data_IF_383574731245
#
_entry.id   IF_383574731245
#
_cell.length_a   1.000
_cell.length_b   1.000
_cell.length_c   1.000
_cell.angle_alpha   90.00
_cell.angle_beta   90.00
_cell.angle_gamma   90.00
#
_symmetry.space_group_name_H-M   'P 1'
#
loop_
_entity.id
_entity.type
_entity.pdbx_description
1 polymer ?
#
# COMPACT_ATOMS: atom_id res chain seq x y z
N UNK A 1 -9.70 8.07 -4.69
CA UNK A 1 -10.28 7.92 -6.08
C UNK A 1 -11.53 9.19 -6.44
N UNK A 2 -11.04 10.37 -6.95
CA UNK A 2 -11.52 11.57 -7.21
C UNK A 2 -11.71 11.56 -8.79
N UNK A 3 -10.80 11.04 -9.56
CA UNK A 3 -10.63 11.00 -10.96
C UNK A 3 -11.92 10.27 -11.74
N UNK A 4 -12.49 9.75 -11.72
CA UNK A 4 -13.95 9.19 -12.28
C UNK A 4 -15.19 9.85 -12.06
N UNK A 5 -15.08 11.27 -11.80
CA UNK A 5 -16.10 12.15 -11.94
C UNK A 5 -17.46 11.35 -10.57
N UNK A 6 -17.18 11.04 -9.56
CA UNK A 6 -17.70 10.65 -8.73
C UNK A 6 -17.98 11.90 -7.56
N UNK A 7 -18.86 12.16 -7.37
CA UNK A 7 -18.93 13.18 -5.79
C UNK A 7 -18.25 12.79 -4.82
N UNK A 8 -17.32 13.47 -4.32
CA UNK A 8 -16.64 13.33 -3.25
C UNK A 8 -17.37 13.26 -1.89
N UNK A 9 -17.74 11.90 -1.73
CA UNK A 9 -18.61 11.93 0.15
C UNK A 9 -17.87 12.56 0.83
N UNK A 10 -18.55 13.79 1.85
CA UNK A 10 -17.91 14.45 2.86
C UNK A 10 -17.97 13.01 4.00
N UNK A 11 -18.48 12.09 4.57
CA UNK A 11 -18.32 11.12 5.55
C UNK A 11 -16.57 10.28 4.96
N UNK A 12 -16.61 10.18 3.52
CA UNK A 12 -15.90 9.38 2.73
C UNK A 12 -14.42 10.10 2.72
N UNK A 13 -14.29 11.73 2.81
CA UNK A 13 -13.33 12.63 3.45
C UNK A 13 -13.14 12.18 4.57
N UNK A 14 -14.42 12.37 5.78
CA UNK A 14 -14.04 12.80 6.78
C UNK A 14 -12.97 10.80 7.46
N UNK A 15 -13.00 9.88 6.99
CA UNK A 15 -13.12 8.74 6.86
C UNK A 15 -11.03 8.93 6.73
N UNK A 16 -11.14 9.19 5.22
CA UNK A 16 -9.40 9.41 5.11
C UNK A 16 -9.11 9.99 6.09
N UNK A 17 -9.38 11.34 6.00
CA UNK A 17 -8.62 12.29 7.60
C UNK A 17 -8.52 11.43 8.95
N UNK A 18 -9.33 10.99 8.89
CA UNK A 18 -9.33 10.18 10.38
C UNK A 18 -8.07 9.02 10.01
N UNK A 19 -7.95 8.44 9.10
CA UNK A 19 -6.97 7.43 9.02
C UNK A 19 -5.71 7.90 8.85
N UNK A 20 -5.38 9.08 8.12
CA UNK A 20 -4.10 10.21 7.91
C UNK A 20 -3.95 10.41 9.70
N UNK A 21 -4.45 11.13 10.05
CA UNK A 21 -4.51 11.63 11.73
C UNK A 21 -4.20 10.18 12.21
N UNK A 22 -4.54 9.11 12.43
CA UNK A 22 -4.08 7.96 12.88
C UNK A 22 -2.88 7.48 12.55
N UNK A 23 -1.88 7.42 10.59
CA UNK A 23 -0.94 7.75 10.68
C UNK A 23 0.14 8.85 11.66
N UNK A 24 -0.08 9.83 11.74
CA UNK A 24 0.38 10.93 12.07
C UNK A 24 0.27 10.67 13.64
N UNK A 25 -0.50 9.56 14.64
CA UNK A 25 -0.31 9.18 15.73
C UNK A 25 0.54 7.91 15.66
N UNK A 26 0.87 7.38 14.89
CA UNK A 26 1.50 5.92 14.43
C UNK A 26 2.78 6.56 14.63
N UNK A 27 3.36 7.75 13.88
CA UNK A 27 5.14 8.54 13.02
C UNK A 27 5.29 9.23 14.89
N UNK A 28 3.93 9.44 15.73
CA UNK A 28 4.40 10.56 17.01
C UNK A 28 4.41 11.91 16.54
N UNK A 29 3.89 13.21 17.65
CA UNK A 29 4.25 14.05 17.35
C UNK A 29 5.86 14.32 17.65
N UNK A 30 6.81 14.75 17.00
CA UNK A 30 7.83 15.49 17.21
C UNK A 30 7.70 16.83 17.47
N UNK A 31 7.84 17.77 18.45
CA UNK A 31 7.63 19.00 18.51
C UNK A 31 9.10 20.10 17.93
N UNK A 32 10.22 19.41 17.19
CA UNK A 32 11.05 19.84 17.07
C UNK A 32 10.98 19.41 14.91
N UNK A 33 10.05 18.62 14.75
CA UNK A 33 9.92 17.57 14.42
C UNK A 33 9.50 17.88 12.48
N UNK A 34 10.21 18.78 11.67
CA UNK A 34 10.21 19.20 10.25
C UNK A 34 11.41 18.78 9.17
N UNK A 35 11.48 17.24 9.30
CA UNK A 35 12.62 16.72 8.52
C UNK A 35 12.49 16.98 6.70
N UNK A 36 13.04 17.43 6.13
CA UNK A 36 12.78 17.85 4.74
C UNK A 36 12.13 16.20 3.75
N UNK A 37 13.13 15.14 4.55
CA UNK A 37 13.27 13.91 4.07
C UNK A 37 11.26 13.23 4.39
N UNK A 38 10.54 14.41 5.18
CA UNK A 38 8.93 14.29 5.04
C UNK A 38 8.07 14.66 3.70
N UNK A 39 9.09 15.57 2.92
CA UNK A 39 8.23 15.76 1.58
C UNK A 39 8.20 14.84 0.57
N UNK A 40 9.91 14.40 0.70
CA UNK A 40 9.76 12.78 -0.28
C UNK A 40 8.99 11.70 -0.01
N UNK A 41 8.42 11.56 1.58
CA UNK A 41 7.65 10.65 2.01
C UNK A 41 6.25 10.40 1.11
N UNK A 42 5.98 12.42 1.21
CA UNK A 42 4.68 13.15 0.93
C UNK A 42 4.63 12.79 -0.79
N UNK A 43 6.08 13.26 -1.80
CA UNK A 43 6.00 12.37 -3.15
C UNK A 43 5.70 11.06 -3.21
N UNK A 44 6.46 10.43 -2.37
CA UNK A 44 6.15 8.68 -3.08
C UNK A 44 4.90 8.50 -2.60
N UNK A 45 3.62 8.47 -1.31
CA UNK A 45 2.71 8.61 -1.66
C UNK A 45 1.93 8.75 -2.84
N UNK A 46 2.22 9.79 -3.10
CA UNK A 46 1.77 10.58 -4.19
C UNK A 46 2.10 9.39 -5.48
N UNK A 47 3.34 9.47 -6.25
CA UNK A 47 3.44 8.53 -6.92
C UNK A 47 3.01 7.28 -7.11
N UNK A 48 2.91 6.65 -5.45
CA UNK A 48 2.45 5.31 -5.21
C UNK A 48 0.71 5.22 -5.91
N UNK A 49 0.18 6.50 -5.25
CA UNK A 49 -1.41 6.66 -6.10
C UNK A 49 -1.34 6.80 -7.66
N UNK A 50 -0.62 7.33 -7.93
CA UNK A 50 -0.70 7.39 -9.45
C UNK A 50 -0.19 5.95 -10.12
N UNK A 51 0.27 5.23 -9.23
CA UNK A 51 0.95 3.77 -10.06
C UNK A 51 -0.10 2.74 -9.84
N UNK A 52 -0.55 2.97 -8.78
CA UNK A 52 -1.99 2.31 -8.33
C UNK A 52 -3.56 2.54 -9.61
N UNK A 53 -3.62 3.97 -10.09
CA UNK A 53 -4.65 4.31 -10.72
C UNK A 53 -4.05 3.60 -12.48
N UNK A 54 -2.94 4.25 -12.67
CA UNK A 54 -2.06 4.00 -13.77
C UNK A 54 -1.97 2.17 -14.21
N UNK A 55 -1.72 1.18 -12.50
CA UNK A 55 -1.72 -0.28 -12.97
C UNK A 55 -3.01 -0.87 -13.12
N UNK A 56 -4.21 -0.04 -12.73
CA UNK A 56 -5.53 -0.51 -13.13
C UNK A 56 -5.90 -0.22 -14.13
N UNK A 57 -6.03 0.99 -15.29
CA UNK A 57 -6.23 0.85 -16.28
C UNK A 57 -5.29 0.00 -17.03
N UNK A 58 -3.89 -0.58 -16.90
CA UNK A 58 -3.01 -1.43 -17.62
C UNK A 58 -3.56 -2.59 -17.74
N UNK A 59 -3.53 -3.04 -16.51
CA UNK A 59 -4.34 -4.57 -16.15
C UNK A 59 -5.64 -4.78 -17.41
N UNK A 60 -6.75 -3.54 -17.38
CA UNK A 60 -7.83 -3.68 -18.15
C UNK A 60 -7.44 -3.74 -19.97
N UNK A 61 -6.00 -3.35 -20.22
CA UNK A 61 -6.08 -3.80 -21.86
C UNK A 61 -4.46 -4.99 -21.71
N UNK A 62 -3.66 -4.99 -21.17
CA UNK A 62 -2.63 -6.02 -21.00
C UNK A 62 -2.30 -6.96 -20.44
N UNK A 63 -1.82 -7.70 -20.92
CA UNK A 63 -1.33 -9.21 -19.68
C UNK A 63 -1.04 -8.82 -18.54
N UNK A 64 -0.97 -9.76 -17.62
CA UNK A 64 -0.69 -9.61 -16.42
C UNK A 64 1.12 -9.68 -16.49
N UNK A 65 1.38 -10.87 -16.76
CA UNK A 65 2.78 -10.55 -17.05
C UNK A 65 3.59 -9.55 -18.23
N UNK A 66 3.16 -9.08 -19.02
CA UNK A 66 3.97 -8.26 -19.54
C UNK A 66 3.95 -6.77 -18.63
N UNK A 67 3.30 -6.41 -18.25
CA UNK A 67 2.73 -5.49 -17.06
C UNK A 67 3.89 -5.45 -15.92
N UNK A 68 3.98 -6.96 -15.43
CA UNK A 68 5.19 -7.25 -14.67
C UNK A 68 6.19 -6.90 -14.79
N UNK A 69 7.10 -7.84 -16.37
CA UNK A 69 8.02 -7.35 -16.76
C UNK A 69 8.55 -5.71 -17.07
N UNK A 70 7.08 -4.77 -17.18
CA UNK A 70 7.90 -3.63 -17.04
C UNK A 70 8.36 -3.08 -15.80
N UNK A 71 6.91 -3.05 -14.90
CA UNK A 71 7.14 -2.69 -14.15
C UNK A 71 8.58 -3.36 -12.92
N UNK A 72 9.22 -4.59 -12.86
CA UNK A 72 10.21 -5.22 -12.32
C UNK A 72 11.36 -4.41 -13.36
N UNK A 73 11.44 -4.14 -14.83
CA UNK A 73 12.64 -3.74 -15.19
C UNK A 73 12.91 -1.77 -14.95
N UNK A 74 11.53 -1.41 -15.25
CA UNK A 74 11.98 0.04 -14.85
C UNK A 74 12.01 0.31 -13.33
N UNK A 75 11.68 -0.60 -12.50
CA UNK A 75 12.36 -0.08 -11.09
C UNK A 75 13.68 -1.11 -10.52
N UNK A 76 13.77 -2.18 -11.40
CA UNK A 76 15.49 -2.63 -11.65
C UNK A 76 16.26 -1.40 -12.12
N UNK A 77 15.96 -0.44 -12.75
CA UNK A 77 16.84 0.40 -13.64
C UNK A 77 16.83 1.62 -12.42
N UNK A 78 15.34 2.33 -12.19
CA UNK A 78 15.39 2.97 -11.14
C UNK A 78 15.75 2.86 -9.88
N UNK A 79 16.14 1.28 -8.91
CA UNK A 79 17.09 1.17 -8.35
C UNK A 79 18.42 1.22 -8.49
N UNK A 80 18.58 1.25 -9.80
CA UNK A 80 20.25 1.01 -9.74
C UNK A 80 21.37 2.21 -9.43
N UNK A 81 20.53 3.17 -10.08
CA UNK A 81 21.13 4.49 -9.71
C UNK A 81 21.72 4.61 -8.12
N UNK A 82 20.26 4.81 -7.33
CA UNK A 82 20.48 4.62 -6.01
C UNK A 82 21.78 3.97 -5.46
N UNK A 83 20.89 2.55 -6.21
CA UNK A 83 22.22 1.54 -5.13
C UNK A 83 23.94 1.69 -5.66
N UNK A 84 24.10 2.56 -6.78
CA UNK A 84 25.10 3.20 -7.22
C UNK A 84 25.83 3.64 -6.10
N UNK A 85 25.02 5.13 -5.76
CA UNK A 85 25.57 5.51 -5.18
C UNK A 85 26.00 5.37 -3.46
N UNK A 86 25.36 4.16 -3.01
CA UNK A 86 25.42 4.46 -1.79
C UNK A 86 25.60 2.19 -1.42
N UNK A 87 26.49 1.63 -2.72
CA UNK A 87 26.44 0.16 -3.02
C UNK A 87 26.93 -0.30 -1.56
N UNK A 88 26.55 -1.16 -0.98
CA UNK A 88 27.36 -1.96 0.00
C UNK A 88 26.92 -3.39 -0.66
N UNK A 89 28.12 -4.01 -0.50
CA UNK A 89 28.28 -5.88 -1.45
C UNK A 89 27.66 -6.86 -0.46
N UNK A 90 26.63 -7.19 -0.63
CA UNK A 90 25.48 -8.22 0.35
C UNK A 90 26.68 -9.48 0.50
N UNK A 91 26.93 -9.99 1.74
CA UNK A 91 27.70 -11.56 1.74
C UNK A 91 26.33 -12.20 1.78
N UNK A 92 27.07 -14.05 1.45
CA UNK A 92 26.54 -14.96 0.90
C UNK A 92 24.60 -15.25 1.49
N UNK A 93 24.64 -14.71 2.77
CA UNK A 93 23.48 -14.62 3.61
C UNK A 93 22.52 -13.91 3.17
N UNK A 94 23.18 -12.69 2.82
CA UNK A 94 22.33 -11.53 2.37
C UNK A 94 21.57 -11.49 1.19
N UNK A 95 22.73 -12.19 0.21
CA UNK A 95 22.06 -12.91 -1.04
C UNK A 95 20.93 -13.30 -1.06
N UNK A 96 21.15 -14.36 -0.06
CA UNK A 96 20.29 -16.06 -0.20
C UNK A 96 18.94 -14.99 0.44
N UNK A 97 18.97 -14.77 1.33
CA UNK A 97 17.64 -13.79 1.56
C UNK A 97 17.01 -12.66 0.98
N UNK A 98 18.11 -11.53 0.03
CA UNK A 98 17.24 -11.16 -1.01
C UNK A 98 16.92 -11.96 -2.47
N UNK A 99 17.31 -12.84 -2.18
CA UNK A 99 16.84 -14.18 -3.52
C UNK A 99 15.65 -14.34 -3.31
N UNK A 100 15.28 -14.71 -1.61
CA UNK A 100 13.96 -15.39 -1.40
C UNK A 100 12.70 -13.73 -1.37
N UNK A 101 13.17 -12.86 -0.58
CA UNK A 101 12.37 -11.66 -0.91
C UNK A 101 11.97 -11.16 -2.63
N UNK A 102 12.93 -11.53 -3.66
CA UNK A 102 12.77 -11.51 -4.65
C UNK A 102 11.83 -12.65 -5.16
N UNK A 103 11.46 -12.85 -4.99
CA UNK A 103 11.08 -14.26 -5.55
C UNK A 103 9.11 -14.06 -4.77
N UNK A 104 9.38 -14.10 -3.60
CA UNK A 104 8.29 -13.06 -2.87
C UNK A 104 7.55 -11.73 -3.65
N UNK A 105 8.71 -10.96 -3.38
CA UNK A 105 7.74 -9.83 -4.62
C UNK A 105 7.31 -9.87 -5.45
N UNK A 106 7.98 -10.99 -6.74
CA UNK A 106 7.30 -11.18 -8.24
C UNK A 106 6.48 -11.89 -8.02
N UNK A 107 6.20 -13.26 -7.08
CA UNK A 107 4.76 -13.38 -6.64
C UNK A 107 3.86 -12.89 -6.22
N UNK A 108 4.36 -11.72 -5.83
CA UNK A 108 2.99 -10.64 -4.55
C UNK A 108 2.58 -9.53 -5.97
N UNK A 109 3.62 -9.38 -7.25
CA UNK A 109 3.24 -8.13 -8.36
C UNK A 109 2.31 -8.95 -8.99
N UNK A 110 2.30 -10.87 -9.10
CA UNK A 110 2.00 -11.32 -10.07
C UNK A 110 0.09 -11.30 -9.62
N UNK A 111 0.47 -11.68 -8.28
CA UNK A 111 -1.33 -12.16 -7.60
C UNK A 111 -1.98 -10.76 -7.45
N UNK A 112 -1.58 -9.63 -7.00
CA UNK A 112 -1.78 -8.01 -7.24
C UNK A 112 -2.65 -7.98 -8.72
N UNK A 113 -1.79 -8.30 -9.49
CA UNK A 113 -2.26 -7.50 -11.62
C UNK A 113 -3.26 -8.73 -11.36
N UNK A 114 -3.24 -10.11 -10.89
CA UNK A 114 -4.38 -10.46 -11.45
C UNK A 114 -5.29 -10.42 -10.68
N UNK A 115 -5.80 -10.01 -8.90
CA UNK A 115 -6.40 -9.72 -8.07
C UNK A 115 -7.30 -8.76 -8.55
N UNK A 116 -6.22 -7.64 -9.48
CA UNK A 116 -6.93 -6.04 -10.25
C UNK A 116 -7.64 -6.48 -11.48
N UNK A 117 -7.68 -7.84 -11.96
CA UNK A 117 -8.11 -8.41 -13.36
C UNK A 117 -9.15 -8.99 -13.26
N UNK A 118 -9.32 -9.98 -11.77
CA UNK A 118 -10.30 -10.83 -11.13
C UNK A 118 -11.97 -10.19 -10.69
N UNK A 119 -11.24 -9.52 -9.57
CA UNK A 119 -12.25 -9.07 -9.02
C UNK A 119 -12.90 -7.48 -8.97
N UNK A 120 -14.30 -7.34 -9.15
CA UNK A 120 -14.47 -6.26 -8.21
C UNK A 120 -14.13 -5.38 -7.25
N UNK A 121 -13.52 -3.86 -7.59
CA UNK A 121 -12.36 -3.46 -6.21
C UNK A 121 -13.12 -3.54 -5.26
N UNK A 122 -14.02 -3.85 -4.42
CA UNK A 122 -15.11 -3.99 -3.67
C UNK A 122 -14.60 -4.91 -2.80
N UNK A 123 -14.42 -6.48 -3.49
CA UNK A 123 -13.70 -7.53 -3.36
C UNK A 123 -12.56 -8.04 -2.65
N UNK A 124 -11.68 -6.90 -3.31
CA UNK A 124 -10.02 -7.05 -3.26
C UNK A 124 -10.16 -6.09 -2.08
N UNK A 125 -10.97 -4.89 -1.43
CA UNK A 125 -10.70 -4.14 -0.72
C UNK A 125 -10.28 -4.86 0.79
N UNK A 126 -11.05 -5.90 1.49
CA UNK A 126 -10.53 -6.27 2.13
C UNK A 126 -9.72 -7.53 3.24
N UNK A 127 -9.01 -7.59 2.24
CA UNK A 127 -7.78 -8.20 2.14
C UNK A 127 -6.39 -7.38 2.32
N UNK A 128 -6.92 -6.53 1.80
CA UNK A 128 -5.58 -5.50 2.28
C UNK A 128 -5.80 -5.33 3.76
N UNK A 129 -7.36 -5.40 4.66
CA UNK A 129 -6.49 -4.99 6.05
C UNK A 129 -6.33 -6.55 6.58
N UNK A 130 -6.68 -7.42 6.27
CA UNK A 130 -6.02 -8.23 6.70
C UNK A 130 -4.35 -8.63 6.93
N UNK A 131 -4.11 -8.41 5.17
CA UNK A 131 -2.64 -7.95 5.02
C UNK A 131 -1.80 -7.00 6.71
N UNK A 132 -2.62 -6.06 6.76
CA UNK A 132 -1.81 -5.01 8.03
C UNK A 132 -1.99 -6.21 9.25
N UNK A 133 -2.78 -6.50 9.75
CA UNK A 133 -2.55 -7.54 11.20
C UNK A 133 -1.70 -8.95 11.01
N UNK A 134 -1.62 -9.37 9.71
CA UNK A 134 -0.22 -10.55 9.56
C UNK A 134 1.55 -9.63 9.63
N UNK A 135 1.05 -8.17 9.33
CA UNK A 135 2.41 -7.65 9.19
C UNK A 135 2.86 -7.00 10.49
N UNK A 136 1.89 -7.03 11.36
CA UNK A 136 2.05 -6.72 12.81
C UNK A 136 2.38 -7.76 13.97
N UNK A 137 1.69 -9.05 13.83
CA UNK A 137 1.69 -10.09 14.07
C UNK A 137 2.93 -11.01 13.76
N UNK A 138 3.60 -10.73 12.39
CA UNK A 138 4.77 -11.41 11.81
C UNK A 138 6.09 -10.21 12.50
N UNK A 139 5.92 -8.89 12.65
CA UNK A 139 6.82 -7.99 13.58
C UNK A 139 7.14 -8.51 14.72
N UNK A 140 5.93 -8.79 15.29
CA UNK A 140 5.98 -9.20 16.92
C UNK A 140 6.71 -10.41 17.09
N UNK A 141 6.60 -11.46 16.15
CA UNK A 141 6.93 -12.79 16.47
C UNK A 141 8.00 -13.22 16.07
N UNK A 142 8.36 -12.67 14.61
CA UNK A 142 9.97 -12.36 13.95
C UNK A 142 11.28 -11.55 14.79
N UNK A 143 10.51 -10.31 15.13
CA UNK A 143 11.40 -9.38 15.36
C UNK A 143 11.05 -8.85 16.76
N UNK A 144 10.60 -9.24 17.68
CA UNK A 144 10.04 -8.98 18.77
C UNK A 144 9.96 -8.04 19.01
N UNK A 145 8.96 -6.83 17.75
CA UNK A 145 9.09 -5.75 17.83
C UNK A 145 7.46 -5.05 18.65
N UNK A 146 7.84 -4.92 20.10
CA UNK A 146 6.56 -4.60 20.85
C UNK A 146 6.18 -2.91 20.37
N UNK A 147 4.55 -2.99 19.91
CA UNK A 147 4.08 -2.22 19.48
C UNK A 147 3.95 -1.54 20.69
N UNK A 148 4.22 0.42 20.65
CA UNK A 148 3.91 1.39 21.87
C UNK A 148 2.48 1.48 21.31
N UNK A 149 2.05 2.04 22.70
CA UNK A 149 0.49 2.57 22.93
C UNK A 149 0.16 3.42 22.20
N UNK A 150 0.79 4.48 21.05
CA UNK A 150 0.92 5.39 20.33
C UNK A 150 0.26 4.33 18.87
N UNK A 151 1.19 3.36 18.45
CA UNK A 151 1.30 2.69 17.63
C UNK A 151 0.13 1.29 17.55
N UNK A 152 -0.63 1.58 18.78
CA UNK A 152 -1.49 0.95 18.68
C UNK A 152 -2.78 2.09 18.27
N UNK A 153 -2.76 3.14 18.94
CA UNK A 153 -4.05 3.64 18.90
C UNK A 153 -4.20 4.16 17.28
N UNK A 154 -3.27 4.90 16.58
CA UNK A 154 -3.01 5.21 15.35
C UNK A 154 -3.52 3.87 14.47
N UNK A 155 -2.64 2.71 14.38
CA UNK A 155 -3.25 1.62 13.76
C UNK A 155 -5.17 1.52 13.69
N UNK A 156 -5.58 1.13 15.59
CA UNK A 156 -6.65 1.07 15.63
C UNK A 156 -7.70 2.22 14.58
N UNK A 157 -7.16 3.49 14.54
CA UNK A 157 -7.39 4.58 13.86
C UNK A 157 -7.70 4.37 12.11
N UNK A 158 -6.82 3.92 11.70
CA UNK A 158 -6.48 3.44 10.57
C UNK A 158 -7.58 2.63 10.17
N UNK A 159 -7.23 1.19 10.94
CA UNK A 159 -8.06 -0.09 11.04
C UNK A 159 -10.00 0.42 10.56
N UNK A 160 -10.32 1.44 11.60
CA UNK A 160 -11.85 1.39 11.69
C UNK A 160 -11.71 2.45 10.82
N UNK A 161 -11.13 3.05 10.13
CA UNK A 161 -11.31 4.31 8.85
C UNK A 161 -11.32 3.62 8.15
N UNK A 162 -10.54 2.45 7.49
CA UNK A 162 -10.62 1.75 6.52
C UNK A 162 -11.49 0.89 6.41
N UNK A 163 -12.07 0.14 7.34
CA UNK A 163 -13.18 -0.78 7.35
C UNK A 163 -14.38 0.08 7.10
N UNK A 164 -14.63 1.60 7.67
CA UNK A 164 -16.12 2.11 7.26
C UNK A 164 -16.28 2.63 6.01
N UNK A 165 -15.26 3.03 5.59
CA UNK A 165 -14.89 3.16 3.58
C UNK A 165 -15.08 1.96 2.68
N UNK A 166 -14.29 0.69 3.02
CA UNK A 166 -14.66 -0.43 2.57
C UNK A 166 -16.39 -0.81 2.63
N UNK A 167 -16.63 -0.70 3.63
CA UNK A 167 -18.24 -1.30 3.89
C UNK A 167 -19.50 -0.35 3.32
N UNK A 168 -18.86 0.81 3.19
CA UNK A 168 -20.01 1.37 2.46
C UNK A 168 -19.83 1.84 1.05
N UNK A 169 -18.39 0.93 0.34
CA UNK A 169 -18.55 0.97 -0.98
C UNK A 169 -19.41 -0.18 -1.28
N UNK A 170 -19.07 -1.57 -0.58
CA UNK A 170 -19.90 -2.73 -0.63
C UNK A 170 -21.33 -2.67 -0.21
N UNK A 171 -21.85 -1.68 0.37
CA UNK A 171 -23.09 -1.51 0.62
C UNK A 171 -23.65 -0.67 -0.51
N UNK A 172 -22.89 0.26 -0.77
CA UNK A 172 -23.06 1.35 -2.75
C UNK A 172 -22.90 0.11 -3.81
N UNK A 173 -22.13 -0.57 -4.15
CA UNK A 173 -22.62 -1.19 -5.20
C UNK A 173 -23.22 -2.44 -5.31
N UNK A 174 -23.64 -2.82 -3.97
CA UNK A 174 -24.78 -3.77 -4.02
C UNK A 174 -25.81 -2.88 -4.30
N UNK A 175 -26.56 -1.89 -3.72
CA UNK A 175 -27.03 -0.98 -4.39
C UNK A 175 -27.49 -0.55 -5.91
N UNK A 176 -26.80 -0.20 -6.39
CA UNK A 176 -26.71 -0.52 -7.84
C UNK A 176 -26.67 -1.72 -8.76
N UNK A 177 -26.79 -2.72 -8.11
CA UNK A 177 -26.70 -3.95 -8.98
C UNK A 177 -28.52 -4.48 -8.67
N UNK A 178 -29.06 -3.82 -8.03
CA UNK A 178 -30.73 -4.27 -7.83
C UNK A 178 -31.15 -2.86 -8.82
N UNK A 179 -30.82 -2.22 -9.54
CA UNK A 179 -31.97 -1.49 -10.14
C UNK A 179 -31.56 -1.80 -11.96
#
# INVERSE_FOLDING_TARGET
>A
MPLLGERADWRRMAATLCGFLGTVVVLGFDPGGFHPAMLVAVGAAVLFAFSLIIGKKLAATERPVTIMFYFSVVTMVASAAPAALVWQTPNLDETMLLAVVGVFAAGRVYFDIRGYAAGEAGFVAPFGYFRIILVAAAGYLVFAEIPTANALIGAAMIIVSTLFIAQREARRGRAGAQM
#
